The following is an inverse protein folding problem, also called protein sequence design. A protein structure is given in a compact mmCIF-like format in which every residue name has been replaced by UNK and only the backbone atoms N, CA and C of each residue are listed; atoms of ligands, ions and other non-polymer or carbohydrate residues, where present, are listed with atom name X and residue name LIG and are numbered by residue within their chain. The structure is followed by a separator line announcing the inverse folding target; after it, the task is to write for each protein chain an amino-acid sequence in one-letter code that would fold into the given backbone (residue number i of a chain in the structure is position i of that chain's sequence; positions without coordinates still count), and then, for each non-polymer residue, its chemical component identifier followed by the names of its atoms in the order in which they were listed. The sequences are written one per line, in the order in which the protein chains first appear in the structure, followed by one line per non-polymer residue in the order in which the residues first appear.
data_IF_421060015776
#
_entry.id   IF_421060015776
#
_cell.length_a   1.000
_cell.length_b   1.000
_cell.length_c   1.000
_cell.angle_alpha   90.00
_cell.angle_beta   90.00
_cell.angle_gamma   90.00
#
_symmetry.space_group_name_H-M   'P 1'
#
loop_
_entity.id
_entity.type
_entity.pdbx_description
1 polymer ?
#
# COMPACT_ATOMS: atom_id res chain seq x y z
N UNK A 1 39.93 -42.28 -4.97
CA UNK A 1 38.16 -42.52 -5.17
C UNK A 1 37.94 -41.82 -4.18
N UNK A 2 37.96 -42.14 -2.54
CA UNK A 2 37.13 -41.61 -1.29
C UNK A 2 37.14 -40.04 -1.43
N UNK A 3 38.21 -39.02 -1.89
CA UNK A 3 38.11 -37.90 -2.33
C UNK A 3 37.25 -37.19 -3.00
N UNK A 4 37.06 -38.24 -4.05
CA UNK A 4 36.43 -37.84 -5.23
C UNK A 4 34.79 -37.90 -5.42
N UNK A 5 34.15 -38.43 -4.51
CA UNK A 5 32.91 -39.06 -3.83
C UNK A 5 32.56 -37.64 -3.30
N UNK A 6 33.72 -37.18 -2.50
CA UNK A 6 33.26 -36.30 -1.21
C UNK A 6 32.81 -35.23 -1.65
N UNK A 7 33.64 -34.61 -2.89
CA UNK A 7 33.00 -33.09 -3.16
C UNK A 7 31.96 -33.45 -4.43
N UNK A 8 31.76 -34.98 -4.96
CA UNK A 8 30.70 -35.21 -6.00
C UNK A 8 28.87 -34.75 -4.62
N UNK A 9 29.39 -35.41 -3.32
CA UNK A 9 28.36 -35.51 -2.28
C UNK A 9 28.35 -33.63 -1.66
N UNK A 10 29.32 -32.81 -1.67
CA UNK A 10 29.19 -31.67 -1.48
C UNK A 10 28.32 -30.55 -2.66
N UNK A 11 28.92 -31.04 -4.05
CA UNK A 11 27.46 -30.49 -5.24
C UNK A 11 26.22 -30.96 -5.48
N UNK A 12 25.84 -32.05 -4.98
CA UNK A 12 24.31 -32.38 -4.26
C UNK A 12 23.78 -32.29 -3.51
N UNK A 13 24.54 -31.45 -2.42
CA UNK A 13 24.37 -30.75 -1.21
C UNK A 13 23.72 -29.25 -1.82
N UNK A 14 24.25 -28.40 -2.84
CA UNK A 14 23.41 -27.29 -3.24
C UNK A 14 22.52 -27.33 -3.79
N UNK A 15 21.14 -27.55 -2.81
CA UNK A 15 19.74 -27.58 -2.94
C UNK A 15 19.74 -26.09 -3.00
N UNK A 16 19.09 -25.30 -4.18
CA UNK A 16 18.81 -24.03 -4.98
C UNK A 16 17.68 -23.97 -3.65
N UNK A 17 18.23 -23.03 -2.38
CA UNK A 17 16.86 -22.75 -1.67
C UNK A 17 15.88 -21.71 -2.27
N UNK A 18 14.78 -22.49 -2.86
CA UNK A 18 14.42 -21.42 -3.55
C UNK A 18 13.49 -20.79 -3.05
N UNK A 19 13.24 -19.41 -2.82
CA UNK A 19 12.47 -18.37 -2.46
C UNK A 19 10.79 -18.61 -2.18
N UNK A 20 10.06 -18.82 -1.16
CA UNK A 20 9.13 -19.29 -1.67
C UNK A 20 7.99 -18.21 -1.26
N UNK A 21 8.11 -17.19 -2.28
CA UNK A 21 7.50 -16.03 -2.86
C UNK A 21 6.32 -15.68 -2.65
N UNK A 22 5.71 -15.04 -1.72
CA UNK A 22 4.38 -14.58 -1.58
C UNK A 22 3.76 -13.37 -1.42
N UNK A 23 2.73 -12.19 -1.60
CA UNK A 23 2.21 -11.04 -2.00
C UNK A 23 0.84 -11.14 -1.01
N UNK A 24 1.47 -9.92 -0.19
CA UNK A 24 0.17 -9.26 0.60
C UNK A 24 -0.76 -8.02 -0.02
N UNK A 25 -1.74 -7.82 -0.07
CA UNK A 25 -2.61 -6.64 -0.62
C UNK A 25 -2.92 -6.08 0.75
N UNK A 26 -2.83 -5.13 0.98
CA UNK A 26 -2.47 -3.98 2.47
C UNK A 26 -3.95 -2.58 1.91
N UNK A 27 -5.10 -2.79 2.74
CA UNK A 27 -6.03 -1.36 1.99
C UNK A 27 -5.88 -0.31 2.76
N UNK A 28 -6.29 1.27 1.73
CA UNK A 28 -6.13 2.28 2.84
C UNK A 28 -7.03 2.49 4.29
N UNK A 29 -7.47 3.53 4.36
CA UNK A 29 -8.43 3.74 5.45
C UNK A 29 -10.31 2.93 5.34
N UNK A 30 -10.55 2.86 6.46
CA UNK A 30 -11.34 1.76 6.64
C UNK A 30 -11.72 0.82 6.82
N UNK A 31 -12.89 0.13 7.09
CA UNK A 31 -12.73 -1.59 8.01
C UNK A 31 -13.93 -1.93 7.02
N UNK A 32 -13.49 -2.74 5.81
CA UNK A 32 -14.22 -3.49 4.69
C UNK A 32 -14.75 -4.57 5.59
N UNK A 33 -15.70 -4.96 5.10
CA UNK A 33 -16.33 -5.79 5.24
C UNK A 33 -15.50 -7.36 4.31
N UNK A 34 -15.64 -7.31 3.61
CA UNK A 34 -14.19 -8.11 2.68
C UNK A 34 -13.32 -6.89 1.49
N UNK A 35 -12.21 -6.91 2.19
CA UNK A 35 -11.46 -5.93 1.46
C UNK A 35 -10.71 -6.32 -0.45
N UNK A 36 -11.18 -7.65 -0.33
CA UNK A 36 -10.89 -8.33 -2.30
C UNK A 36 -12.04 -7.74 -2.97
N UNK A 37 -13.58 -8.30 -2.11
CA UNK A 37 -14.49 -7.60 -2.57
C UNK A 37 -14.90 -5.94 -2.85
N UNK A 38 -14.89 -5.20 -1.81
CA UNK A 38 -14.90 -4.17 -1.56
C UNK A 38 -13.53 -3.13 -1.88
N UNK A 39 -12.63 -3.40 -1.48
CA UNK A 39 -11.58 -2.46 -2.06
C UNK A 39 -10.26 -2.79 -3.03
N UNK A 40 -10.31 -4.02 -2.94
CA UNK A 40 -8.76 -4.48 -4.30
C UNK A 40 -9.20 -4.93 -5.80
N UNK A 41 -10.57 -5.81 -5.35
CA UNK A 41 -11.16 -6.43 -7.03
C UNK A 41 -10.60 -7.50 -6.87
N UNK A 42 -11.37 -8.44 -7.04
CA UNK A 42 -10.95 -9.78 -7.61
C UNK A 42 -9.92 -9.67 -8.61
N UNK A 43 -10.78 -8.98 -10.24
CA UNK A 43 -9.27 -9.11 -11.52
C UNK A 43 -8.27 -8.23 -10.78
N UNK A 44 -8.31 -7.35 -10.15
CA UNK A 44 -6.59 -6.39 -9.99
C UNK A 44 -5.53 -7.47 -9.58
N UNK A 45 -6.36 -8.15 -8.40
CA UNK A 45 -5.80 -9.08 -7.60
C UNK A 45 -5.45 -10.43 -8.31
N UNK A 46 -6.42 -10.57 -8.83
CA UNK A 46 -6.01 -12.30 -9.90
C UNK A 46 -4.82 -11.81 -11.18
N UNK A 47 -4.86 -10.78 -11.89
CA UNK A 47 -3.81 -10.15 -12.32
C UNK A 47 -2.37 -10.10 -12.07
N UNK A 48 -2.02 -9.49 -10.58
CA UNK A 48 -0.99 -9.46 -10.17
C UNK A 48 -0.21 -10.69 -9.37
N UNK A 49 -1.13 -11.52 -9.06
CA UNK A 49 -0.89 -12.73 -8.33
C UNK A 49 -0.45 -13.45 -9.58
N UNK A 50 -0.42 -13.50 -10.93
CA UNK A 50 0.57 -14.16 -11.98
C UNK A 50 1.89 -14.42 -12.08
N UNK A 51 2.14 -12.84 -11.20
CA UNK A 51 4.35 -12.93 -11.08
C UNK A 51 4.79 -14.19 -10.23
N UNK A 52 3.74 -14.87 -8.89
CA UNK A 52 4.36 -15.78 -8.33
C UNK A 52 4.03 -16.92 -9.21
N UNK A 53 5.57 -17.73 -8.91
CA UNK A 53 6.04 -18.82 -8.92
C UNK A 53 4.79 -19.79 -8.50
N UNK A 54 3.87 -19.46 -7.48
CA UNK A 54 2.89 -20.24 -6.75
C UNK A 54 1.79 -18.85 -6.75
N UNK A 55 0.58 -19.29 -7.60
CA UNK A 55 -0.12 -18.10 -8.01
C UNK A 55 -1.11 -17.94 -6.31
N UNK A 56 -1.13 -19.28 -5.83
CA UNK A 56 -2.19 -19.12 -4.82
C UNK A 56 -1.12 -19.10 -3.30
N UNK A 57 -0.07 -18.33 -3.22
CA UNK A 57 0.45 -17.56 -2.41
C UNK A 57 0.34 -15.60 -2.50
N UNK A 58 -0.88 -15.66 -2.04
CA UNK A 58 -1.12 -14.28 -1.62
C UNK A 58 -2.20 -14.59 -0.60
N UNK A 59 -2.19 -13.05 0.01
CA UNK A 59 -3.34 -12.70 1.22
C UNK A 59 -3.88 -11.57 0.53
N UNK A 60 -5.36 -10.98 1.40
CA UNK A 60 -6.08 -9.89 1.11
C UNK A 60 -5.84 -9.75 2.64
N UNK A 61 -5.45 -8.66 2.97
CA UNK A 61 -5.52 -7.89 4.52
C UNK A 61 -6.72 -7.67 4.71
N UNK A 62 -7.51 -7.69 5.80
CA UNK A 62 -9.24 -7.34 6.03
C UNK A 62 -8.94 -6.96 7.69
N UNK A 63 -8.87 -5.94 7.74
CA UNK A 63 -8.51 -5.25 9.56
C UNK A 63 -9.27 -3.82 9.44
N UNK A 64 -9.14 -3.38 10.93
CA UNK A 64 -10.09 -1.74 11.18
C UNK A 64 -8.69 -0.83 10.73
N UNK A 65 -8.60 -0.42 9.92
CA UNK A 65 -7.73 0.99 9.50
C UNK A 65 -8.49 1.92 9.49
N UNK A 66 -9.56 2.47 10.41
CA UNK A 66 -10.16 3.24 10.96
C UNK A 66 -9.85 3.78 12.39
N UNK A 67 -8.87 2.96 12.58
CA UNK A 67 -7.98 2.91 13.85
C UNK A 67 -6.63 3.83 13.44
N UNK A 68 -5.96 4.61 14.40
CA UNK A 68 -4.61 4.68 14.60
C UNK A 68 -3.37 3.36 14.22
N UNK A 69 -2.78 3.53 13.74
CA UNK A 69 -1.82 2.57 12.80
C UNK A 69 -1.38 1.79 13.92
N UNK A 70 -0.63 2.32 14.88
CA UNK A 70 -0.53 1.00 16.59
C UNK A 70 -1.15 0.43 17.59
N UNK A 71 -2.27 0.69 16.75
CA UNK A 71 -3.97 -0.26 17.67
C UNK A 71 -4.00 -1.35 16.86
N UNK A 72 -4.38 -2.26 18.05
CA UNK A 72 -4.04 -3.58 17.90
C UNK A 72 -5.01 -4.05 16.60
N UNK A 73 -6.17 -3.54 16.49
CA UNK A 73 -7.34 -3.33 15.22
C UNK A 73 -7.07 -3.09 14.03
N UNK A 74 -5.56 -2.41 13.78
CA UNK A 74 -5.02 -2.06 12.71
C UNK A 74 -3.78 -2.56 12.33
N UNK A 75 -2.18 -1.97 13.17
CA UNK A 75 -1.14 -3.16 12.51
C UNK A 75 -1.12 -4.65 13.77
N UNK A 76 -1.82 -4.11 14.95
CA UNK A 76 -1.90 -6.36 15.55
C UNK A 76 -2.94 -6.79 14.80
N UNK A 77 -3.66 -6.34 14.17
CA UNK A 77 -4.59 -7.39 12.95
C UNK A 77 -3.94 -7.33 12.09
N UNK A 78 -3.37 -6.52 11.20
CA UNK A 78 -1.75 -6.66 10.01
C UNK A 78 -0.81 -7.65 10.21
N UNK A 79 -0.53 -7.83 11.07
CA UNK A 79 0.79 -8.38 11.61
C UNK A 79 -0.21 -9.74 12.18
N UNK A 80 -1.18 -9.91 12.97
CA UNK A 80 -2.00 -11.58 12.78
C UNK A 80 -2.11 -12.00 11.29
N UNK A 81 -2.49 -11.84 10.37
CA UNK A 81 -2.90 -11.60 9.32
C UNK A 81 -1.60 -12.29 8.48
N UNK A 82 -0.82 -11.46 8.63
CA UNK A 82 0.42 -11.80 7.82
C UNK A 82 1.53 -13.12 8.56
N UNK A 83 1.04 -12.98 9.65
CA UNK A 83 1.90 -14.09 10.35
C UNK A 83 1.59 -15.30 10.53
N UNK A 84 0.01 -15.17 9.70
CA UNK A 84 -0.69 -16.40 9.53
C UNK A 84 -0.68 -17.19 8.42
N UNK A 85 -0.62 -16.56 7.14
CA UNK A 85 -0.17 -15.81 5.77
C UNK A 85 1.52 -16.42 5.89
N UNK A 86 2.13 -15.92 6.32
CA UNK A 86 3.48 -17.00 6.18
C UNK A 86 4.03 -17.88 7.05
N UNK A 87 3.14 -18.30 8.00
CA UNK A 87 3.46 -19.53 8.57
C UNK A 87 2.91 -20.87 7.67
N UNK A 88 1.18 -20.49 7.39
CA UNK A 88 0.02 -21.95 6.58
C UNK A 88 0.77 -21.65 5.51
N UNK A 89 1.38 -21.16 4.72
CA UNK A 89 2.06 -21.02 3.07
C UNK A 89 3.08 -21.33 2.94
N UNK A 90 4.20 -20.92 4.52
CA UNK A 90 5.60 -21.06 4.22
C UNK A 90 6.43 -20.15 3.25
N UNK A 91 5.90 -19.09 3.20
CA UNK A 91 6.73 -18.01 2.90
C UNK A 91 8.16 -17.59 3.56
N UNK A 92 8.87 -17.39 2.89
CA UNK A 92 9.99 -17.36 3.16
C UNK A 92 10.61 -15.58 2.53
N UNK A 93 9.72 -14.93 1.78
CA UNK A 93 10.17 -13.83 0.66
C UNK A 93 8.70 -13.50 0.63
N UNK A 94 8.84 -12.17 0.83
CA UNK A 94 7.02 -11.22 0.70
C UNK A 94 7.20 -9.87 0.11
N UNK A 95 6.54 -9.82 -0.67
CA UNK A 95 5.95 -8.49 -1.56
C UNK A 95 4.91 -7.93 -0.90
N UNK A 96 5.11 -6.59 -0.13
CA UNK A 96 3.99 -5.63 0.27
C UNK A 96 3.30 -5.02 -0.83
N UNK A 97 2.32 -5.31 -1.11
CA UNK A 97 1.26 -3.64 -1.94
C UNK A 97 0.56 -3.26 -1.26
N UNK A 98 0.37 -1.93 -0.65
CA UNK A 98 -0.17 -1.61 0.37
C UNK A 98 -0.90 -0.04 -0.64
N UNK A 99 -1.94 0.41 0.20
CA UNK A 99 -2.69 1.64 -0.69
C UNK A 99 -2.84 2.28 0.30
N UNK A 100 -2.68 3.72 0.03
CA UNK A 100 -2.98 4.76 1.21
C UNK A 100 -2.66 5.02 2.65
N UNK A 101 -3.45 4.63 3.46
CA UNK A 101 -2.85 4.77 4.95
C UNK A 101 -2.29 3.50 5.65
N UNK A 102 -2.94 2.20 4.47
CA UNK A 102 -2.17 1.02 4.40
C UNK A 102 -1.03 1.15 4.77
N UNK A 103 0.29 1.64 3.79
CA UNK A 103 1.38 2.32 3.34
C UNK A 103 1.86 2.72 4.91
N UNK A 104 0.91 3.24 5.88
CA UNK A 104 1.84 4.14 7.35
C UNK A 104 1.63 2.78 8.02
N UNK A 105 0.53 1.65 8.01
CA UNK A 105 0.10 0.69 8.82
C UNK A 105 1.76 -0.35 8.70
N UNK A 106 2.05 -0.65 7.52
CA UNK A 106 3.19 -0.64 7.28
C UNK A 106 4.40 0.07 7.11
N UNK A 107 4.15 1.12 7.29
CA UNK A 107 5.44 1.82 7.92
C UNK A 107 5.72 1.43 9.18
N UNK A 108 4.69 1.66 10.35
CA UNK A 108 4.27 1.39 11.96
C UNK A 108 5.12 0.03 12.34
N UNK A 109 4.74 -0.72 11.24
CA UNK A 109 5.57 -2.15 11.75
C UNK A 109 6.93 -2.30 11.30
N UNK A 110 7.16 -1.51 10.35
CA UNK A 110 8.84 -1.49 9.95
C UNK A 110 9.52 -0.92 10.91
N UNK A 111 8.88 0.14 11.53
CA UNK A 111 9.75 1.47 12.29
C UNK A 111 10.08 1.23 13.76
N UNK A 112 8.90 0.29 13.80
CA UNK A 112 9.01 -0.34 15.40
C UNK A 112 9.22 -1.70 15.75
N UNK A 113 10.41 -2.77 15.53
CA UNK A 113 10.37 -3.97 15.36
C UNK A 113 10.24 -4.97 16.66
N UNK A 114 10.18 -4.04 17.70
CA UNK A 114 9.90 -4.77 18.89
C UNK A 114 8.52 -4.26 19.57
N UNK A 115 8.28 -3.46 19.07
CA UNK A 115 6.40 -3.38 19.42
C UNK A 115 5.37 -4.42 19.32
N UNK A 116 6.01 -5.39 18.82
CA UNK A 116 4.84 -6.88 19.31
C UNK A 116 5.83 -7.71 18.23
N UNK A 117 5.72 -9.10 19.47
CA UNK A 117 7.06 -10.29 18.88
C UNK A 117 6.53 -11.01 17.50
N UNK A 118 6.10 -10.72 16.85
CA UNK A 118 5.81 -11.07 15.24
C UNK A 118 5.95 -10.16 14.42
N UNK A 119 6.51 -8.76 14.60
CA UNK A 119 7.31 -8.22 13.80
C UNK A 119 8.38 -8.34 13.44
N UNK A 120 9.49 -8.48 14.08
CA UNK A 120 10.80 -9.33 13.36
C UNK A 120 10.70 -10.57 12.26
N UNK A 121 9.74 -11.48 12.76
CA UNK A 121 9.66 -12.38 11.93
C UNK A 121 9.48 -12.19 10.35
N UNK A 122 8.44 -10.90 10.48
CA UNK A 122 7.50 -10.01 9.30
C UNK A 122 8.42 -9.19 8.71
N UNK A 123 9.22 -8.84 8.96
CA UNK A 123 10.20 -7.72 8.33
C UNK A 123 10.91 -9.15 7.89
N UNK A 124 11.59 -9.95 8.46
CA UNK A 124 12.77 -10.78 7.80
C UNK A 124 12.18 -11.03 6.35
N UNK A 125 10.83 -11.57 6.66
CA UNK A 125 10.65 -12.16 5.20
C UNK A 125 10.53 -11.30 4.31
N UNK A 126 9.87 -9.72 4.42
CA UNK A 126 9.86 -8.70 3.40
C UNK A 126 10.81 -8.62 2.29
N UNK A 127 10.39 -8.60 0.99
CA UNK A 127 11.78 -8.52 0.13
C UNK A 127 11.45 -6.93 0.31
N UNK A 128 10.14 -6.25 -0.62
CA UNK A 128 10.30 -4.76 -0.16
C UNK A 128 8.62 -4.55 -0.11
N UNK A 129 7.82 -3.15 0.17
CA UNK A 129 6.97 -2.84 0.25
C UNK A 129 7.01 -1.80 -1.03
N UNK A 130 5.72 -2.32 -2.21
CA UNK A 130 5.14 -1.19 -2.87
C UNK A 130 4.07 -0.29 -2.61
N UNK A 131 4.19 0.92 -2.36
CA UNK A 131 3.37 1.69 -1.88
C UNK A 131 2.79 2.66 -2.72
N UNK A 132 1.28 1.92 -2.59
CA UNK A 132 0.93 2.96 -3.86
C UNK A 132 -0.51 3.90 -3.42
N UNK A 133 0.04 5.45 -3.81
CA UNK A 133 -0.47 6.23 -3.14
C UNK A 133 -0.22 6.79 -1.76
N UNK A 134 0.59 6.41 -0.87
CA UNK A 134 0.54 6.35 0.52
C UNK A 134 0.47 7.68 1.46
N UNK A 135 -0.74 7.85 1.93
CA UNK A 135 -0.55 9.10 2.73
C UNK A 135 0.64 9.64 4.02
N UNK A 136 1.74 9.05 3.50
CA UNK A 136 2.67 9.27 4.19
C UNK A 136 3.21 10.66 4.82
N UNK A 137 3.00 11.68 4.55
CA UNK A 137 3.37 13.40 5.08
C UNK A 137 1.17 13.33 5.41
N UNK A 138 0.31 12.86 5.37
CA UNK A 138 -1.35 12.79 5.56
C UNK A 138 -1.95 14.23 4.29
N UNK A 139 -3.21 14.62 4.46
CA UNK A 139 -3.36 15.39 3.71
C UNK A 139 -4.42 16.56 4.51
N UNK A 140 -4.74 17.69 3.58
CA UNK A 140 -5.23 18.89 3.80
C UNK A 140 -7.02 18.29 4.02
N UNK A 141 -7.48 17.22 3.02
CA UNK A 141 -8.58 16.87 3.13
C UNK A 141 -8.90 16.34 5.17
N UNK A 142 -7.79 15.63 5.37
CA UNK A 142 -8.18 15.34 6.47
C UNK A 142 -8.10 16.28 7.75
N UNK A 143 -7.55 17.20 7.40
CA UNK A 143 -7.05 18.50 8.23
C UNK A 143 -8.76 19.47 8.45
N UNK A 144 -9.39 19.57 6.75
CA UNK A 144 -10.57 19.63 6.76
C UNK A 144 -12.05 19.08 7.02
N UNK A 145 -12.08 17.67 7.37
CA UNK A 145 -12.93 16.94 8.00
C UNK A 145 -12.80 17.10 9.11
N UNK A 146 -11.65 16.72 10.48
CA UNK A 146 -11.45 17.02 11.79
C UNK A 146 -11.68 18.10 12.11
N UNK A 147 -11.44 19.65 11.30
CA UNK A 147 -11.93 20.78 11.71
C UNK A 147 -13.85 21.23 11.59
N UNK A 148 -14.21 20.46 10.44
CA UNK A 148 -15.40 20.50 10.23
C UNK A 148 -15.84 21.10 9.51
N UNK A 149 -15.40 21.70 8.13
CA UNK A 149 -15.70 22.70 7.09
C UNK A 149 -15.85 21.91 6.09
N UNK A 150 -15.99 20.92 5.75
CA UNK A 150 -16.62 20.22 4.38
C UNK A 150 -16.74 18.60 5.33
N UNK A 151 -17.75 17.90 4.73
CA UNK A 151 -18.49 18.13 3.16
C UNK A 151 -19.79 17.10 3.60
N UNK A 152 -21.54 17.49 3.28
CA UNK A 152 -22.57 16.77 3.41
C UNK A 152 -22.70 15.93 2.57
N UNK A 153 -22.65 16.44 0.89
CA UNK A 153 -23.37 16.07 -0.24
C UNK A 153 -22.18 15.27 -1.21
N UNK A 154 -21.16 16.23 -1.39
CA UNK A 154 -20.14 15.31 -2.43
C UNK A 154 -19.30 14.38 -1.95
N UNK A 155 -18.85 14.13 -1.07
CA UNK A 155 -18.27 12.92 0.06
C UNK A 155 -19.55 12.12 0.17
N UNK A 156 -20.19 11.72 0.29
CA UNK A 156 -20.98 10.77 1.00
C UNK A 156 -20.31 9.50 1.32
N UNK A 157 -19.58 9.17 0.41
CA UNK A 157 -18.76 7.62 0.61
C UNK A 157 -17.54 7.74 1.63
N UNK A 158 -17.50 9.22 1.63
CA UNK A 158 -16.18 9.67 2.55
C UNK A 158 -16.68 10.23 4.28
N UNK A 159 -18.25 10.19 4.38
CA UNK A 159 -18.76 10.49 5.48
C UNK A 159 -18.40 9.90 6.55
N UNK A 160 -18.00 8.53 6.55
CA UNK A 160 -17.42 7.60 7.71
C UNK A 160 -15.98 8.50 8.42
N UNK A 161 -15.47 9.59 7.83
CA UNK A 161 -13.87 9.94 8.16
C UNK A 161 -13.66 11.01 9.29
N UNK A 162 -14.84 10.94 10.43
CA UNK A 162 -13.82 11.49 11.74
C UNK A 162 -13.54 9.83 12.59
N UNK A 163 -12.46 9.42 12.56
CA UNK A 163 -12.26 8.36 12.62
C UNK A 163 -10.83 8.85 13.26
N UNK A 164 -9.95 8.07 14.35
CA UNK A 164 -8.58 7.84 14.61
C UNK A 164 -7.63 7.80 13.18
N UNK A 165 -7.50 7.26 12.38
CA UNK A 165 -6.93 6.83 11.31
C UNK A 165 -7.01 8.53 10.42
N UNK A 166 -7.85 9.25 10.36
CA UNK A 166 -8.41 9.89 9.79
C UNK A 166 -7.66 11.81 10.56
N UNK A 167 -8.09 11.38 11.65
CA UNK A 167 -7.23 12.61 12.83
C UNK A 167 -5.28 12.06 12.94
N UNK A 168 -5.06 11.22 12.57
CA UNK A 168 -3.70 10.56 12.40
C UNK A 168 -3.21 11.15 10.99
N UNK A 169 -4.03 11.07 10.12
CA UNK A 169 -3.38 11.43 8.42
C UNK A 169 -4.12 12.61 8.19
N UNK A 170 -4.22 13.64 9.00
CA UNK A 170 -3.92 15.53 9.04
C UNK A 170 -2.48 15.76 8.61
N UNK A 171 -2.12 16.85 8.02
CA UNK A 171 -0.99 16.63 7.75
C UNK A 171 -0.06 17.13 9.10
N UNK A 172 -0.22 17.85 10.10
CA UNK A 172 0.56 18.51 11.32
C UNK A 172 0.63 17.08 12.41
N UNK A 173 -0.38 16.10 12.26
CA UNK A 173 -0.01 14.86 13.12
C UNK A 173 0.76 13.51 12.67
N UNK A 174 0.68 13.84 11.14
CA UNK A 174 1.61 13.01 10.36
C UNK A 174 3.08 13.56 10.40
N UNK A 175 3.53 14.54 10.21
CA UNK A 175 4.46 15.87 10.50
C UNK A 175 5.38 15.14 11.98
N UNK A 176 4.26 15.36 12.86
CA UNK A 176 4.85 14.80 14.25
C UNK A 176 5.28 13.32 14.11
N UNK A 177 4.30 12.09 13.84
CA UNK A 177 4.53 10.87 13.47
C UNK A 177 5.95 10.65 12.75
N UNK A 178 6.32 11.43 11.45
CA UNK A 178 7.44 11.12 10.97
C UNK A 178 8.60 11.32 11.62
N UNK A 179 8.40 12.89 12.38
CA UNK A 179 9.62 13.67 13.23
C UNK A 179 10.28 12.22 14.66
N UNK A 180 9.06 11.54 14.85
CA UNK A 180 9.19 10.45 16.46
C UNK A 180 9.04 9.50 16.25
N UNK A 181 8.23 8.24 15.44
CA UNK A 181 7.65 7.39 15.62
C UNK A 181 7.91 6.49 14.35
N UNK A 182 8.33 7.10 13.42
CA UNK A 182 8.22 6.63 11.42
C UNK A 182 9.40 6.85 11.04
N UNK A 183 10.05 5.68 10.49
CA UNK A 183 11.47 5.78 9.44
C UNK A 183 10.95 6.02 8.00
N UNK A 184 12.09 6.19 7.50
CA UNK A 184 11.86 6.35 5.86
C UNK A 184 11.70 7.62 4.83
N UNK A 185 11.17 8.76 5.80
CA UNK A 185 10.99 10.46 5.92
C UNK A 185 12.66 10.60 5.38
N UNK A 186 12.56 12.31 5.11
CA UNK A 186 13.92 12.89 5.46
C UNK A 186 14.24 13.20 6.44
N UNK A 187 15.09 13.15 7.06
CA UNK A 187 16.21 13.56 8.37
C UNK A 187 15.61 11.99 8.91
N UNK A 188 15.29 11.10 9.17
CA UNK A 188 14.76 9.97 9.91
C UNK A 188 15.72 9.24 9.47
N UNK A 189 16.24 7.80 10.26
CA UNK A 189 16.63 6.17 10.15
C UNK A 189 15.75 6.00 8.60
N UNK A 190 16.65 5.43 7.81
CA UNK A 190 16.10 4.42 6.81
C UNK A 190 15.05 3.16 7.07
N UNK A 191 13.87 2.73 6.83
CA UNK A 191 13.37 1.42 6.77
C UNK A 191 14.23 0.37 6.23
N UNK A 192 14.04 -0.51 7.54
CA UNK A 192 14.78 -2.03 7.46
C UNK A 192 14.96 -2.42 5.95
N UNK A 193 13.64 -2.36 5.25
CA UNK A 193 13.21 -3.09 4.28
C UNK A 193 13.10 -1.67 3.27
N UNK A 194 13.33 -2.03 1.32
CA UNK A 194 12.23 -0.96 0.27
C UNK A 194 11.08 -1.01 1.22
N UNK A 195 11.15 0.59 0.25
CA UNK A 195 9.31 1.25 0.28
C UNK A 195 9.24 2.39 -0.92
N UNK A 196 8.52 1.47 -1.92
CA UNK A 196 8.72 1.98 -3.08
C UNK A 196 7.27 2.76 -3.47
N UNK A 197 7.13 4.05 -3.53
CA UNK A 197 6.14 4.66 -3.46
C UNK A 197 5.84 4.80 -5.61
N UNK A 198 4.53 4.46 -5.28
CA UNK A 198 3.93 4.87 -6.90
C UNK A 198 3.19 6.32 -6.86
N UNK A 199 3.19 7.03 -6.89
CA UNK A 199 3.20 8.26 -7.06
C UNK A 199 2.12 8.04 -8.36
N UNK A 200 0.40 8.57 -7.35
CA UNK A 200 -0.57 8.94 -8.54
C UNK A 200 -0.62 10.91 -8.57
N UNK A 201 -0.79 11.14 -10.00
CA UNK A 201 -0.66 12.57 -10.02
C UNK A 201 -1.32 13.06 -10.72
N UNK A 202 -2.92 12.91 -10.85
CA UNK A 202 -3.93 13.82 -11.21
C UNK A 202 -5.52 13.02 -11.06
N UNK A 203 -6.35 13.70 -11.84
CA UNK A 203 -7.68 12.76 -11.99
C UNK A 203 -8.69 12.77 -12.77
N UNK A 204 -8.87 12.07 -13.64
CA UNK A 204 -9.21 12.50 -14.76
C UNK A 204 -11.15 11.92 -14.29
N UNK A 205 -12.15 12.90 -14.92
CA UNK A 205 -13.44 12.34 -14.80
C UNK A 205 -14.55 13.06 -15.82
N UNK A 206 -13.63 13.62 -17.34
CA UNK A 206 -14.20 13.53 -18.26
C UNK A 206 -15.48 12.41 -18.64
N UNK A 207 -16.82 12.97 -18.85
CA UNK A 207 -17.45 12.04 -19.42
C UNK A 207 -17.63 11.36 -21.17
N UNK A 208 -16.53 12.43 -21.33
CA UNK A 208 -16.15 11.73 -22.92
C UNK A 208 -15.10 11.03 -23.02
N UNK A 209 -14.62 10.61 -22.20
CA UNK A 209 -13.17 9.86 -21.74
C UNK A 209 -13.66 8.59 -21.49
N UNK A 210 -13.12 7.30 -22.02
CA UNK A 210 -13.13 5.94 -21.03
C UNK A 210 -12.25 5.96 -19.89
N UNK A 211 -11.31 6.55 -19.85
CA UNK A 211 -10.34 6.16 -18.93
C UNK A 211 -10.82 7.01 -17.72
N UNK A 212 -11.61 7.78 -17.33
CA UNK A 212 -12.61 8.40 -16.68
C UNK A 212 -13.43 7.38 -16.24
N UNK A 213 -13.75 6.20 -16.40
CA UNK A 213 -14.65 5.43 -16.21
C UNK A 213 -14.20 3.69 -15.60
N UNK A 214 -12.49 3.91 -15.30
CA UNK A 214 -12.19 3.12 -14.87
C UNK A 214 -12.12 3.43 -13.28
N UNK A 215 -12.59 2.01 -12.61
CA UNK A 215 -12.31 2.01 -11.35
C UNK A 215 -13.76 2.90 -10.43
N UNK A 216 -14.52 3.38 -11.33
CA UNK A 216 -15.78 3.57 -11.17
C UNK A 216 -15.85 5.13 -11.58
N UNK A 217 -16.69 6.14 -12.49
CA UNK A 217 -16.67 7.61 -12.44
C UNK A 217 -17.52 8.17 -11.60
N UNK A 218 -18.31 8.04 -10.78
CA UNK A 218 -18.95 8.68 -9.58
C UNK A 218 -17.67 8.48 -8.85
N UNK A 219 -16.57 8.17 -8.32
CA UNK A 219 -15.72 7.84 -7.27
C UNK A 219 -14.60 8.92 -7.89
N UNK A 220 -14.01 9.18 -9.47
CA UNK A 220 -13.33 10.00 -9.81
C UNK A 220 -13.90 11.36 -9.83
N UNK A 221 -15.30 11.28 -10.31
CA UNK A 221 -15.78 12.80 -10.31
C UNK A 221 -15.61 13.62 -8.90
N UNK A 222 -15.61 12.13 -7.78
CA UNK A 222 -15.73 12.96 -6.30
C UNK A 222 -14.48 13.73 -6.00
N UNK A 223 -13.16 12.74 -6.30
CA UNK A 223 -11.72 12.88 -6.33
C UNK A 223 -11.58 14.02 -6.99
N UNK A 224 -12.05 14.66 -8.07
CA UNK A 224 -11.61 15.98 -9.15
C UNK A 224 -12.30 16.94 -8.18
N UNK A 225 -13.69 16.59 -7.18
CA UNK A 225 -14.12 17.46 -6.88
C UNK A 225 -12.80 17.76 -5.46
N UNK A 226 -12.49 16.87 -4.79
CA UNK A 226 -11.27 16.97 -3.83
C UNK A 226 -10.70 17.22 -3.87
N UNK A 227 -10.05 17.38 -5.31
CA UNK A 227 -8.19 17.60 -5.73
C UNK A 227 -8.70 19.70 -5.50
N UNK A 228 -9.48 20.52 -5.41
CA UNK A 228 -9.36 21.61 -5.25
C UNK A 228 -9.56 21.99 -3.67
N UNK A 229 -8.67 21.15 -3.13
CA UNK A 229 -8.33 21.30 -1.69
C UNK A 229 -6.81 21.03 -1.39
N UNK A 230 -6.38 20.51 -2.95
CA UNK A 230 -4.57 19.84 -2.91
C UNK A 230 -4.00 20.76 -3.92
N UNK A 231 -2.86 20.31 -4.15
CA UNK A 231 -2.11 20.90 -5.18
C UNK A 231 -2.24 19.91 -6.56
N UNK A 232 -2.10 20.81 -7.20
CA UNK A 232 -2.32 20.58 -8.45
C UNK A 232 -1.39 18.98 -9.19
N UNK A 233 -0.67 18.55 -8.31
CA UNK A 233 -0.36 17.14 -8.37
C UNK A 233 -0.31 16.18 -7.36
N UNK A 234 -1.75 15.49 -7.30
CA UNK A 234 -2.48 14.95 -6.75
C UNK A 234 -3.58 14.00 -7.21
N UNK A 235 -3.99 12.63 -6.52
CA UNK A 235 -4.47 11.96 -6.79
C UNK A 235 -6.15 11.86 -6.79
N UNK A 236 -6.56 12.95 -6.61
CA UNK A 236 -7.63 13.68 -5.87
C UNK A 236 -8.20 13.78 -4.17
N UNK A 237 -6.69 13.05 -3.59
CA UNK A 237 -6.91 12.88 -2.33
C UNK A 237 -5.35 13.01 -1.67
N UNK A 238 -4.63 12.96 -2.31
CA UNK A 238 -3.13 13.01 -1.54
C UNK A 238 -2.03 13.67 -2.39
N UNK A 239 -1.83 14.68 -2.18
CA UNK A 239 -0.46 15.55 -2.92
C UNK A 239 0.68 14.71 -2.99
N UNK A 240 1.09 14.64 -3.89
CA UNK A 240 2.78 14.08 -4.72
C UNK A 240 3.95 14.31 -3.62
N UNK A 241 3.51 15.30 -2.89
CA UNK A 241 4.57 15.54 -1.78
C UNK A 241 4.52 14.52 -0.37
N UNK A 242 3.16 14.15 -0.47
CA UNK A 242 2.82 13.47 1.10
C UNK A 242 2.87 11.58 0.33
N UNK A 243 2.93 11.54 -0.82
CA UNK A 243 2.89 10.42 -1.70
C UNK A 243 4.36 9.79 -1.42
N UNK A 244 5.12 10.76 -2.12
CA UNK A 244 6.84 10.83 -2.18
C UNK A 244 7.66 11.06 -0.59
N UNK A 245 7.13 11.32 0.43
CA UNK A 245 7.76 11.45 1.78
C UNK A 245 8.43 10.25 2.42
N UNK A 246 8.20 9.25 1.94
CA UNK A 246 8.64 8.27 3.05
C UNK A 246 9.21 7.41 1.76
N UNK A 247 10.21 6.69 2.01
CA UNK A 247 11.47 5.20 0.99
C UNK A 247 11.83 6.07 -0.09
N UNK A 248 11.18 5.80 -1.23
CA UNK A 248 12.04 6.54 -2.60
C UNK A 248 10.85 6.00 -3.15
N UNK A 249 10.73 7.20 -4.28
CA UNK A 249 9.81 7.44 -5.27
C UNK A 249 10.18 5.70 -6.19
N UNK A 250 9.49 5.06 -6.63
CA UNK A 250 9.69 3.90 -7.56
C UNK A 250 9.34 4.48 -9.30
N UNK A 251 8.08 5.42 -9.47
CA UNK A 251 7.60 6.29 -10.36
C UNK A 251 6.55 7.23 -10.40
N UNK A 252 6.27 8.13 -10.87
CA UNK A 252 5.30 8.74 -11.12
C UNK A 252 4.35 7.92 -12.02
N UNK A 253 2.90 7.70 -12.22
CA UNK A 253 1.63 7.25 -12.63
C UNK A 253 2.27 7.27 -14.49
N UNK A 254 1.83 8.40 -14.45
CA UNK A 254 2.24 9.39 -16.13
C UNK A 254 3.66 8.51 -16.63
N UNK A 255 4.34 8.46 -16.06
CA UNK A 255 5.81 7.98 -16.33
C UNK A 255 5.84 6.48 -17.29
N UNK A 256 4.44 5.71 -16.63
CA UNK A 256 4.45 5.03 -16.96
C UNK A 256 3.18 3.59 -16.96
N UNK A 257 2.20 4.25 -17.02
CA UNK A 257 0.59 4.00 -17.36
C UNK A 257 0.60 4.23 -18.68
N UNK A 258 0.26 2.86 -19.04
CA UNK A 258 -0.88 3.40 -20.73
C UNK A 258 -1.23 4.44 -20.77
N UNK A 259 -1.22 4.53 -22.16
CA UNK A 259 -1.47 6.40 -22.53
C UNK A 259 -0.68 7.27 -21.88
N UNK A 260 0.38 7.15 -20.90
CA UNK A 260 0.53 8.17 -19.93
C UNK A 260 -0.58 8.90 -18.97
N UNK A 261 -1.55 7.92 -19.12
CA UNK A 261 -2.27 8.39 -17.80
C UNK A 261 -2.40 8.48 -16.08
N UNK A 262 -2.80 9.47 -16.21
CA UNK A 262 -2.83 9.52 -14.41
C UNK A 262 -3.91 8.38 -13.80
N UNK A 263 -3.05 8.41 -12.57
CA UNK A 263 -4.00 7.36 -11.76
C UNK A 263 -4.58 8.06 -10.49
N UNK A 264 -5.86 8.48 -10.22
CA UNK A 264 -6.72 8.56 -9.50
C UNK A 264 -6.22 7.84 -7.93
N UNK A 265 -7.06 7.76 -6.64
CA UNK A 265 -7.09 8.09 -5.55
C UNK A 265 -7.59 6.41 -5.76
N UNK A 266 -8.63 6.08 -6.47
CA UNK A 266 -9.30 5.14 -6.56
C UNK A 266 -9.21 4.15 -7.69
N UNK A 267 -8.52 4.34 -9.21
CA UNK A 267 -7.85 3.44 -9.76
C UNK A 267 -6.24 3.12 -9.59
N UNK A 268 -6.01 3.42 -8.41
CA UNK A 268 -4.64 2.90 -8.00
C UNK A 268 -4.78 1.26 -7.59
N UNK A 269 -6.10 1.18 -6.81
CA UNK A 269 -6.52 0.12 -6.28
C UNK A 269 -7.09 -1.10 -7.27
N UNK A 270 -7.04 -0.75 -8.74
CA UNK A 270 -7.86 -1.60 -9.69
C UNK A 270 -6.88 -1.51 -10.70
N UNK A 271 -7.89 -2.68 -11.73
CA UNK A 271 -6.75 -3.10 -12.90
C UNK A 271 -7.34 -1.82 -13.85
N UNK A 272 -6.59 -0.83 -13.61
CA UNK A 272 -6.19 0.37 -14.40
C UNK A 272 -4.82 0.85 -15.21
N UNK A 273 -5.25 0.89 -16.44
CA UNK A 273 -3.95 1.51 -16.97
C UNK A 273 -2.80 0.94 -16.82
N UNK A 274 -2.90 -0.27 -17.06
CA UNK A 274 -1.47 -1.44 -16.99
C UNK A 274 -0.80 -1.52 -15.37
N UNK A 275 -1.10 -0.82 -14.60
CA UNK A 275 -0.66 -0.88 -13.03
C UNK A 275 -0.54 -2.48 -12.44
N UNK A 276 -1.38 -3.15 -13.28
CA UNK A 276 -1.33 -4.91 -12.76
C UNK A 276 -0.24 -5.18 -13.02
N UNK A 277 0.04 -4.84 -14.14
CA UNK A 277 1.06 -5.62 -14.98
C UNK A 277 2.50 -5.24 -14.77
N UNK A 278 2.26 -4.16 -14.57
CA UNK A 278 3.67 -3.56 -13.25
C UNK A 278 3.89 -4.21 -12.31
N UNK A 279 2.99 -4.18 -11.07
CA UNK A 279 3.14 -4.65 -10.27
C UNK A 279 3.02 -6.45 -10.67
N UNK A 280 2.58 -7.38 -11.04
CA UNK A 280 2.83 -8.23 -11.50
C UNK A 280 4.49 -8.89 -11.82
N UNK A 281 4.99 -8.20 -12.70
CA UNK A 281 6.72 -7.98 -13.28
C UNK A 281 7.34 -7.88 -12.47
N UNK A 282 7.15 -7.22 -10.91
CA UNK A 282 8.05 -6.68 -10.03
C UNK A 282 8.58 -7.76 -8.87
N UNK A 283 7.25 -8.89 -9.41
CA UNK A 283 7.30 -9.75 -8.08
C UNK A 283 8.35 -11.11 -8.62
#
# INVERSE_FOLDING_TARGET
MHKLLACITLALAAFTAHANTGVAFVHGTGKQTNALADYWTSENVNSIRQGLPNSANYTVINCDFTKYMWHSAAAGCLAGQLSTFISSKGITDLVILTHSNGGNVMRWIMSNPTYDSRYPNIISKIRWVNALAPSSAGTPLADAVMNGNVFESALGWLMGYKSDAVRMQQSSWMATYNANNLFGTAGRPALPKGFWSVVGTDVDSSPFDSDSYCGGYPENLGLETTQNWLNSCSDGFLNCTSQAAAGKVWFYDTSRMAGGEPLSHNQSRRKCFGLDVILRNDI
#
